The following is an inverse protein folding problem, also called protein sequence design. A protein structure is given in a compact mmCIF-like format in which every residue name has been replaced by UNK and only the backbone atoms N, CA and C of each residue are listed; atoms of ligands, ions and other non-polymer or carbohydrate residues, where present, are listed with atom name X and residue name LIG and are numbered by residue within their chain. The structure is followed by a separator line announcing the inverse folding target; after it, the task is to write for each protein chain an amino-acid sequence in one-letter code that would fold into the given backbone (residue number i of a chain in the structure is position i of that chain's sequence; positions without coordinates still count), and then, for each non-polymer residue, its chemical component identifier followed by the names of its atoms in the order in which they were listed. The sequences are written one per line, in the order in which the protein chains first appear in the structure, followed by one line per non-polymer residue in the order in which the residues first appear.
data_IF_971898312892
#
_entry.id   IF_971898312892
#
_cell.length_a   1.000
_cell.length_b   1.000
_cell.length_c   1.000
_cell.angle_alpha   90.00
_cell.angle_beta   90.00
_cell.angle_gamma   90.00
#
_symmetry.space_group_name_H-M   'P 1'
#
loop_
_entity.id
_entity.type
_entity.pdbx_description
1 polymer ?
#
# COMPACT_ATOMS: atom_id res chain seq x y z
N UNK A 1 42.82 -33.79 57.63
CA UNK A 1 42.74 -33.13 56.36
C UNK A 1 42.56 -33.52 55.62
N UNK A 2 41.87 -32.70 54.44
CA UNK A 2 40.78 -33.30 53.49
C UNK A 2 39.78 -34.30 53.28
N UNK A 3 38.52 -33.28 53.13
CA UNK A 3 37.81 -34.02 52.13
C UNK A 3 37.36 -32.71 51.00
N UNK A 4 36.98 -33.22 49.86
CA UNK A 4 36.62 -32.18 48.98
C UNK A 4 35.19 -32.03 48.83
N UNK A 5 34.72 -30.93 48.42
CA UNK A 5 33.45 -30.70 48.43
C UNK A 5 33.22 -29.66 46.69
N UNK A 6 32.41 -29.84 45.67
CA UNK A 6 32.42 -29.71 44.62
C UNK A 6 31.63 -28.14 44.22
N UNK A 7 32.40 -27.26 43.61
CA UNK A 7 31.56 -26.03 42.43
C UNK A 7 30.68 -26.03 42.11
N UNK A 8 29.37 -25.74 42.26
CA UNK A 8 28.49 -25.33 41.14
C UNK A 8 28.12 -24.00 40.73
N UNK A 9 28.38 -23.39 39.82
CA UNK A 9 28.50 -22.24 39.21
C UNK A 9 26.77 -21.71 38.43
N UNK A 10 26.36 -21.16 39.48
CA UNK A 10 24.91 -20.64 39.30
C UNK A 10 24.66 -19.61 38.45
N UNK A 11 24.57 -19.25 37.34
CA UNK A 11 24.51 -18.27 36.31
C UNK A 11 23.56 -17.18 36.42
N UNK A 12 23.64 -15.99 37.56
CA UNK A 12 22.51 -15.50 37.10
C UNK A 12 22.66 -14.03 36.19
N UNK A 13 21.36 -14.22 35.57
CA UNK A 13 21.15 -13.34 34.19
C UNK A 13 20.92 -11.99 34.97
N UNK A 14 21.82 -10.80 34.33
CA UNK A 14 22.03 -9.34 34.55
C UNK A 14 20.43 -8.74 34.04
N UNK A 15 19.84 -8.01 34.74
CA UNK A 15 18.64 -7.16 34.65
C UNK A 15 18.89 -5.91 34.45
N UNK A 16 18.98 -5.30 32.81
CA UNK A 16 19.50 -4.40 32.61
C UNK A 16 18.34 -3.48 32.83
N UNK A 17 18.62 -2.14 33.53
CA UNK A 17 17.56 -1.22 33.90
C UNK A 17 17.63 -0.32 32.67
N UNK A 18 16.19 -0.21 32.07
CA UNK A 18 16.43 0.87 30.92
C UNK A 18 16.53 2.49 31.26
N UNK A 19 18.04 3.18 30.35
CA UNK A 19 18.57 4.55 31.21
C UNK A 19 17.68 5.23 30.36
N UNK A 20 17.56 6.69 31.44
CA UNK A 20 17.00 8.07 30.38
C UNK A 20 17.47 8.56 29.11
N UNK A 21 18.20 7.66 28.71
CA UNK A 21 18.64 7.93 27.43
C UNK A 21 17.89 7.59 26.39
N UNK A 22 17.17 6.37 26.29
CA UNK A 22 16.29 5.27 25.48
C UNK A 22 14.95 6.18 25.89
N UNK A 23 14.83 6.97 26.95
CA UNK A 23 13.41 7.88 26.77
C UNK A 23 13.60 9.02 26.36
N UNK A 24 14.83 9.69 25.33
CA UNK A 24 15.29 10.61 24.95
C UNK A 24 15.09 10.58 23.62
N UNK A 25 15.45 9.48 23.15
CA UNK A 25 15.19 9.19 21.98
C UNK A 25 14.32 9.22 21.21
N UNK A 26 12.96 9.29 22.07
CA UNK A 26 11.56 9.10 22.14
C UNK A 26 10.88 10.08 22.42
N UNK A 27 11.15 10.99 21.20
CA UNK A 27 10.43 12.81 20.80
C UNK A 27 10.28 12.86 19.21
N UNK A 28 9.77 12.26 18.25
CA UNK A 28 9.07 13.16 17.61
C UNK A 28 7.86 12.38 16.77
N UNK A 29 7.06 12.36 16.84
CA UNK A 29 5.33 12.84 16.65
C UNK A 29 4.29 11.67 17.18
N UNK A 30 3.11 12.69 17.07
CA UNK A 30 2.09 12.55 18.28
C UNK A 30 0.77 11.37 18.00
N UNK A 31 0.82 9.99 18.34
CA UNK A 31 -0.01 9.16 18.49
C UNK A 31 0.33 8.11 19.95
N UNK A 32 -0.35 7.55 20.55
CA UNK A 32 -0.03 7.02 21.75
C UNK A 32 0.26 5.50 21.85
N UNK A 33 0.15 5.01 20.39
CA UNK A 33 0.50 3.33 20.16
C UNK A 33 1.92 3.68 19.58
N UNK A 34 3.05 3.75 20.65
CA UNK A 34 4.19 3.60 20.54
C UNK A 34 4.66 2.57 20.22
N UNK A 35 4.59 1.96 18.49
CA UNK A 35 4.93 0.83 18.18
C UNK A 35 6.02 0.94 18.16
N UNK A 36 7.27 -0.97 18.36
CA UNK A 36 8.38 -0.86 18.53
C UNK A 36 8.97 -1.28 17.54
N UNK A 37 9.38 -1.11 16.74
CA UNK A 37 9.80 -1.03 15.25
C UNK A 37 11.33 -1.27 15.08
N UNK A 38 12.04 -1.56 16.45
CA UNK A 38 13.44 -2.08 16.68
C UNK A 38 13.48 -3.19 16.17
N UNK A 39 14.28 -3.28 15.04
CA UNK A 39 14.35 -4.82 14.24
C UNK A 39 13.17 -5.16 13.50
N UNK A 40 12.48 -4.24 12.70
CA UNK A 40 11.44 -4.46 12.20
C UNK A 40 11.80 -4.69 10.66
N UNK A 41 11.28 -6.16 9.84
CA UNK A 41 11.15 -6.06 8.75
C UNK A 41 10.28 -6.77 8.15
N UNK A 42 10.11 -7.07 6.87
CA UNK A 42 9.09 -7.01 6.22
C UNK A 42 9.06 -8.31 5.76
N UNK A 43 8.29 -9.56 6.05
CA UNK A 43 8.16 -10.84 5.95
C UNK A 43 8.05 -11.36 3.97
N UNK A 44 9.36 -11.37 3.52
CA UNK A 44 8.85 -12.20 2.27
C UNK A 44 8.98 -14.13 1.78
N UNK A 45 7.61 -13.73 1.21
CA UNK A 45 7.07 -14.71 1.19
C UNK A 45 7.71 -16.17 1.14
N UNK A 46 8.93 -16.17 0.48
CA UNK A 46 9.95 -17.18 0.07
C UNK A 46 11.05 -17.78 1.55
N UNK A 47 11.00 -17.05 2.98
CA UNK A 47 11.09 -16.83 4.07
C UNK A 47 10.46 -17.91 5.24
N UNK A 48 9.63 -18.61 4.83
CA UNK A 48 8.49 -19.87 5.34
C UNK A 48 9.56 -20.92 5.68
N UNK A 49 10.28 -20.78 6.72
CA UNK A 49 10.69 -22.26 7.73
C UNK A 49 9.78 -23.36 7.24
N UNK A 50 10.08 -24.51 6.59
CA UNK A 50 9.26 -25.64 6.56
C UNK A 50 8.24 -26.17 7.03
N UNK A 51 7.09 -26.30 7.36
CA UNK A 51 6.20 -26.81 8.18
C UNK A 51 6.53 -28.49 7.79
N UNK A 52 7.15 -28.86 9.13
CA UNK A 52 7.64 -30.02 9.08
C UNK A 52 5.99 -31.49 9.34
N UNK A 53 5.81 -31.82 7.97
CA UNK A 53 5.34 -33.15 7.85
C UNK A 53 3.51 -32.86 7.94
N UNK A 54 3.03 -33.08 6.33
CA UNK A 54 2.08 -33.51 6.23
C UNK A 54 1.75 -33.99 4.44
N UNK A 55 1.80 -35.12 4.68
CA UNK A 55 1.65 -36.22 3.12
C UNK A 55 1.11 -35.32 2.05
N UNK A 56 1.74 -35.02 0.95
CA UNK A 56 1.25 -35.46 -0.20
C UNK A 56 -0.01 -36.25 -0.74
N UNK A 57 -1.12 -35.22 -1.06
CA UNK A 57 -2.16 -35.76 -1.85
C UNK A 57 -2.62 -35.28 -2.82
N UNK A 58 -2.98 -35.27 -3.83
CA UNK A 58 -3.12 -34.51 -5.12
C UNK A 58 -5.10 -34.83 -4.40
N UNK A 59 -5.67 -33.31 -4.70
CA UNK A 59 -7.25 -33.66 -4.87
C UNK A 59 -7.90 -32.25 -5.31
N UNK A 60 -8.41 -32.50 -6.34
CA UNK A 60 -9.38 -31.65 -7.36
C UNK A 60 -10.65 -31.67 -6.69
N UNK A 61 -11.47 -30.68 -6.33
CA UNK A 61 -12.81 -30.48 -6.27
C UNK A 61 -13.21 -30.79 -4.49
N UNK A 62 -13.29 -29.53 -4.28
CA UNK A 62 -14.53 -29.35 -2.71
C UNK A 62 -15.05 -28.10 -3.37
N UNK A 63 -16.34 -27.75 -3.17
CA UNK A 63 -17.22 -26.59 -3.37
C UNK A 63 -16.84 -25.75 -1.72
N UNK A 64 -16.82 -24.73 -1.97
CA UNK A 64 -17.10 -23.83 -0.16
C UNK A 64 -16.13 -22.51 -1.04
N UNK A 65 -17.36 -21.30 -0.74
CA UNK A 65 -16.69 -20.24 -1.03
C UNK A 65 -15.81 -19.90 -0.25
N UNK A 66 -14.46 -19.81 -1.01
CA UNK A 66 -13.17 -19.09 -0.72
C UNK A 66 -12.85 -17.87 -1.50
N UNK A 67 -12.52 -16.55 -0.83
CA UNK A 67 -12.38 -15.45 -1.86
C UNK A 67 -11.03 -15.93 -3.07
N UNK A 68 -10.94 -15.90 -3.89
CA UNK A 68 -10.01 -16.26 -4.81
C UNK A 68 -9.24 -14.70 -5.17
N UNK A 69 -7.84 -14.75 -5.12
CA UNK A 69 -6.90 -14.24 -5.34
C UNK A 69 -6.17 -12.98 -4.85
N UNK A 70 -5.07 -12.25 -3.92
CA UNK A 70 -4.91 -11.25 -4.33
C UNK A 70 -3.37 -11.73 -4.04
N UNK A 71 -2.04 -10.79 -4.66
CA UNK A 71 -0.95 -10.76 -4.20
C UNK A 71 -0.84 -10.13 -2.88
N UNK A 72 -0.32 -11.49 -1.58
CA UNK A 72 -0.33 -11.35 -0.62
C UNK A 72 0.74 -10.15 -0.42
N UNK A 73 0.08 -8.73 -0.15
CA UNK A 73 0.93 -8.02 0.44
C UNK A 73 1.87 -8.63 2.00
N UNK A 74 3.02 -8.73 2.11
CA UNK A 74 4.06 -8.95 2.99
C UNK A 74 3.37 -8.48 4.19
N UNK A 75 3.68 -8.72 5.49
CA UNK A 75 3.00 -8.80 6.62
C UNK A 75 4.61 -8.15 7.05
N UNK A 76 4.31 -6.83 7.98
CA UNK A 76 5.43 -6.35 9.03
C UNK A 76 5.73 -6.78 10.13
N UNK A 77 6.98 -8.04 10.47
CA UNK A 77 7.60 -8.04 11.94
C UNK A 77 7.74 -7.21 12.26
N UNK A 78 7.33 -6.99 14.08
CA UNK A 78 7.83 -6.38 15.08
C UNK A 78 8.29 -6.64 16.26
N UNK A 79 9.49 -7.83 16.17
CA UNK A 79 9.90 -8.53 16.89
C UNK A 79 10.13 -8.22 18.26
N UNK A 80 10.10 -6.86 19.10
CA UNK A 80 10.35 -5.92 20.05
C UNK A 80 8.89 -5.71 20.41
N UNK A 81 8.19 -5.74 19.99
CA UNK A 81 6.73 -4.80 20.22
C UNK A 81 5.63 -6.23 21.28
N UNK A 82 5.90 -5.42 22.30
CA UNK A 82 4.98 -6.99 23.34
C UNK A 82 3.98 -5.98 23.69
N UNK A 83 3.55 -4.67 23.61
CA UNK A 83 2.27 -4.17 24.07
C UNK A 83 1.04 -4.79 23.43
N UNK A 84 -0.49 -4.26 24.05
CA UNK A 84 -1.25 -4.58 23.78
C UNK A 84 -2.19 -3.54 22.37
N UNK A 85 -2.40 -4.28 21.31
CA UNK A 85 -2.62 -3.52 20.61
C UNK A 85 -4.38 -3.64 20.35
N UNK A 86 -5.23 -2.15 20.68
CA UNK A 86 -6.12 -2.52 21.02
C UNK A 86 -7.00 -1.64 19.90
N UNK A 87 -6.68 -1.90 18.81
CA UNK A 87 -7.83 -1.20 17.86
C UNK A 87 -7.42 -2.00 16.20
N UNK A 88 -8.28 -1.31 15.17
CA UNK A 88 -7.91 -1.99 13.30
C UNK A 88 -8.34 -0.79 13.34
N UNK A 89 -7.16 -0.61 12.21
CA UNK A 89 -7.73 0.82 11.25
C UNK A 89 -7.90 0.38 9.61
N UNK A 90 -8.82 1.35 9.17
CA UNK A 90 -9.06 1.15 7.87
C UNK A 90 -9.15 2.47 6.65
N UNK A 91 -8.87 2.41 5.61
CA UNK A 91 -9.01 3.18 4.27
C UNK A 91 -9.92 2.62 3.75
N UNK A 92 -10.95 3.75 3.80
CA UNK A 92 -12.28 3.14 3.16
C UNK A 92 -12.10 4.23 1.69
N UNK A 93 -11.19 3.51 0.46
CA UNK A 93 -11.50 3.62 -0.82
C UNK A 93 -12.83 4.14 -1.44
N UNK A 94 -12.68 4.70 -2.78
CA UNK A 94 -13.70 4.77 -3.62
C UNK A 94 -13.88 2.95 -4.21
N UNK A 95 -12.96 2.26 -4.34
CA UNK A 95 -13.10 1.18 -5.12
C UNK A 95 -12.14 -0.24 -4.05
N UNK A 96 -11.60 0.35 -3.02
CA UNK A 96 -10.88 -0.36 -2.36
C UNK A 96 -10.94 -0.19 -0.78
N UNK A 97 -10.71 -0.96 -0.36
CA UNK A 97 -10.39 -1.05 1.65
C UNK A 97 -9.28 -1.84 1.98
N UNK A 98 -8.65 -1.09 2.89
CA UNK A 98 -7.52 -1.45 3.17
C UNK A 98 -7.38 -1.28 4.96
N UNK A 99 -7.27 -2.54 5.24
CA UNK A 99 -7.55 -2.71 6.50
C UNK A 99 -6.06 -2.87 7.35
N UNK A 100 -5.45 -2.83 8.54
CA UNK A 100 -4.09 -3.00 8.83
C UNK A 100 -4.42 -3.06 10.37
N UNK A 101 -4.12 -4.35 10.87
CA UNK A 101 -4.08 -4.55 12.34
C UNK A 101 -2.95 -5.55 12.76
N UNK A 102 -2.76 -5.45 14.58
CA UNK A 102 -1.86 -6.05 14.58
C UNK A 102 -1.86 -7.08 15.47
N UNK A 103 -1.60 -8.52 15.55
CA UNK A 103 -1.27 -10.01 15.85
C UNK A 103 -0.09 -10.48 16.62
N UNK A 104 -0.17 -11.05 17.39
CA UNK A 104 0.71 -11.81 18.79
C UNK A 104 1.19 -12.91 18.11
N UNK A 105 2.18 -13.38 17.60
CA UNK A 105 2.60 -14.69 17.85
C UNK A 105 2.24 -15.72 19.22
N UNK A 106 1.40 -15.92 19.49
CA UNK A 106 0.90 -16.42 20.74
C UNK A 106 1.74 -18.13 20.70
N UNK A 107 1.97 -18.90 19.50
CA UNK A 107 2.78 -20.13 19.70
C UNK A 107 4.58 -20.14 19.45
N UNK A 108 4.34 -18.67 18.99
CA UNK A 108 6.49 -18.57 18.80
C UNK A 108 7.11 -18.31 20.27
N UNK A 109 8.48 -19.10 20.31
CA UNK A 109 9.32 -18.53 21.84
C UNK A 109 9.28 -17.09 21.40
N UNK A 110 9.46 -16.23 19.89
CA UNK A 110 10.09 -15.37 19.82
C UNK A 110 9.07 -13.98 20.40
N UNK A 111 9.56 -13.38 21.01
CA UNK A 111 8.82 -11.90 21.76
C UNK A 111 8.02 -11.17 20.11
N UNK A 112 7.13 -10.51 20.84
CA UNK A 112 6.57 -9.47 19.86
C UNK A 112 5.17 -9.76 18.93
N UNK A 113 5.07 -9.25 17.74
CA UNK A 113 3.71 -9.88 17.12
C UNK A 113 3.86 -9.11 15.19
N UNK A 114 2.83 -8.69 15.22
CA UNK A 114 2.93 -8.63 13.25
C UNK A 114 1.84 -7.67 12.70
N UNK A 115 2.38 -6.53 12.23
CA UNK A 115 1.42 -5.71 11.71
C UNK A 115 0.81 -6.15 10.32
N UNK A 116 -0.64 -6.24 9.98
CA UNK A 116 -0.85 -7.65 8.96
C UNK A 116 -1.62 -6.33 8.14
N UNK A 117 -1.59 -6.97 7.00
CA UNK A 117 -2.33 -6.30 5.52
C UNK A 117 -3.41 -7.19 4.96
N UNK A 118 -4.76 -6.85 4.70
CA UNK A 118 -5.72 -6.92 4.32
C UNK A 118 -6.45 -5.82 3.22
N UNK A 119 -6.87 -6.66 2.10
CA UNK A 119 -7.08 -5.95 0.92
C UNK A 119 -8.86 -6.25 0.86
N UNK A 120 -9.93 -5.67 0.58
CA UNK A 120 -11.67 -6.07 0.11
C UNK A 120 -11.52 -5.23 -0.91
N UNK A 121 -12.78 -5.24 -1.67
CA UNK A 121 -13.36 -4.31 -2.99
C UNK A 121 -14.23 -3.48 -2.59
N UNK A 122 -14.29 -2.17 -2.36
CA UNK A 122 -15.47 -1.13 -1.40
C UNK A 122 -16.61 -1.72 -1.38
N UNK A 123 -17.08 -2.48 -2.82
CA UNK A 123 -18.52 -3.12 -3.00
C UNK A 123 -18.87 -4.19 -2.33
N UNK A 124 -17.52 -5.25 -1.23
CA UNK A 124 -17.83 -6.37 -0.72
C UNK A 124 -17.28 -5.84 1.23
N UNK A 125 -18.07 -4.74 1.32
CA UNK A 125 -17.52 -4.07 2.89
C UNK A 125 -18.44 -4.78 3.35
N UNK A 126 -19.23 -5.64 3.44
CA UNK A 126 -19.83 -6.75 4.22
C UNK A 126 -18.69 -7.75 4.63
N UNK A 127 -17.87 -8.16 3.84
CA UNK A 127 -17.17 -9.33 3.91
C UNK A 127 -16.11 -8.39 4.69
N UNK A 128 -15.87 -7.24 4.76
CA UNK A 128 -14.80 -6.51 5.37
C UNK A 128 -15.26 -6.42 7.01
N UNK A 129 -16.61 -5.99 6.98
CA UNK A 129 -17.09 -5.88 8.40
C UNK A 129 -16.86 -6.99 9.07
N UNK A 130 -17.47 -8.41 8.36
CA UNK A 130 -17.95 -9.81 9.30
C UNK A 130 -15.64 -10.16 9.88
N UNK A 131 -14.81 -9.54 8.86
CA UNK A 131 -13.54 -9.79 8.85
C UNK A 131 -13.02 -9.38 10.64
N UNK A 132 -13.26 -7.57 10.52
CA UNK A 132 -13.23 -7.13 11.73
C UNK A 132 -13.83 -7.41 12.47
N UNK A 133 -14.89 -7.76 12.70
CA UNK A 133 -15.78 -8.31 13.84
C UNK A 133 -15.47 -9.53 13.90
N UNK A 134 -14.60 -10.60 13.52
CA UNK A 134 -13.59 -11.60 13.78
C UNK A 134 -12.29 -10.75 14.72
N UNK A 135 -11.94 -10.23 14.38
CA UNK A 135 -10.58 -9.91 14.96
C UNK A 135 -11.10 -8.91 16.29
N UNK A 136 -12.48 -8.36 16.30
CA UNK A 136 -12.80 -8.09 17.57
C UNK A 136 -13.11 -8.98 18.48
N UNK A 137 -13.56 -10.20 17.74
CA UNK A 137 -14.00 -11.40 19.25
C UNK A 137 -12.72 -12.20 19.52
N UNK A 138 -11.89 -12.75 18.52
CA UNK A 138 -10.24 -12.76 18.55
C UNK A 138 -9.44 -12.18 20.22
N UNK A 139 -9.29 -10.56 20.10
CA UNK A 139 -9.04 -9.72 20.69
C UNK A 139 -9.54 -9.68 22.45
N UNK A 140 -10.91 -9.69 22.74
CA UNK A 140 -11.84 -9.95 23.29
C UNK A 140 -11.08 -11.25 24.19
N UNK A 141 -10.82 -12.53 23.34
CA UNK A 141 -11.26 -14.00 23.88
C UNK A 141 -9.42 -14.44 24.49
N UNK A 142 -8.49 -12.87 23.61
CA UNK A 142 -7.12 -13.41 23.84
C UNK A 142 -6.38 -11.80 24.82
N UNK A 143 -7.82 -11.18 25.30
CA UNK A 143 -6.77 -10.07 26.45
C UNK A 143 -7.87 -9.78 27.23
N UNK A 144 -8.83 -10.30 27.55
CA UNK A 144 -9.69 -10.65 28.58
C UNK A 144 -10.50 -8.81 29.23
N UNK A 145 -10.24 -7.85 28.17
CA UNK A 145 -10.59 -6.58 28.01
C UNK A 145 -11.74 -6.23 28.24
N UNK A 146 -11.94 -4.79 29.05
CA UNK A 146 -13.17 -4.03 28.63
C UNK A 146 -13.21 -3.52 27.50
N UNK A 147 -14.91 -4.12 26.53
CA UNK A 147 -14.90 -3.81 25.76
C UNK A 147 -14.64 -2.20 25.16
N UNK A 148 -14.68 -1.34 25.96
CA UNK A 148 -15.00 -0.05 25.62
C UNK A 148 -13.31 0.74 25.47
N UNK A 149 -12.18 -0.12 25.24
CA UNK A 149 -10.51 0.13 24.92
C UNK A 149 -10.31 -0.13 23.30
N UNK A 150 -11.58 -1.22 22.75
CA UNK A 150 -11.24 -1.40 21.17
C UNK A 150 -12.13 -0.38 20.30
N UNK A 151 -11.53 -0.09 19.37
CA UNK A 151 -12.04 1.24 18.53
C UNK A 151 -11.44 0.64 16.98
N UNK A 152 -12.45 1.49 16.03
CA UNK A 152 -11.92 1.01 14.56
C UNK A 152 -11.59 2.11 14.45
N UNK A 153 -9.94 2.72 13.78
CA UNK A 153 -9.53 4.12 13.03
C UNK A 153 -10.14 3.92 11.93
N UNK A 154 -10.44 4.60 11.10
CA UNK A 154 -11.45 4.91 10.00
C UNK A 154 -10.60 5.90 9.31
N UNK A 155 -9.68 6.28 8.18
CA UNK A 155 -10.07 7.18 6.82
C UNK A 155 -10.54 6.95 5.87
N UNK A 156 -10.32 7.93 4.84
CA UNK A 156 -10.71 8.01 3.18
C UNK A 156 -12.55 8.05 3.65
N UNK A 157 -13.25 8.59 2.22
CA UNK A 157 -14.04 9.54 2.03
C UNK A 157 -15.30 7.90 2.52
N UNK A 158 -14.76 7.06 2.23
CA UNK A 158 -16.32 5.96 3.10
C UNK A 158 -15.82 5.94 4.31
N UNK A 159 -15.21 5.87 4.73
CA UNK A 159 -15.11 6.46 7.02
C UNK A 159 -16.25 6.69 7.00
N UNK A 160 -16.88 8.00 6.34
CA UNK A 160 -18.20 8.84 6.22
C UNK A 160 -19.45 7.90 5.91
N UNK A 161 -19.45 7.12 4.68
CA UNK A 161 -20.06 6.31 4.04
C UNK A 161 -20.60 5.49 5.09
N UNK A 162 -19.79 4.91 5.56
CA UNK A 162 -19.91 3.49 6.16
C UNK A 162 -20.25 3.49 7.42
N UNK A 163 -19.64 4.87 8.14
CA UNK A 163 -19.74 5.31 9.76
C UNK A 163 -20.79 3.99 10.48
N UNK A 164 -22.07 4.60 10.33
CA UNK A 164 -22.80 3.94 10.69
C UNK A 164 -22.58 2.08 10.91
N UNK A 165 -23.06 1.79 10.28
CA UNK A 165 -22.89 0.49 9.36
C UNK A 165 -21.84 -0.38 10.40
N UNK A 166 -20.90 0.15 10.34
CA UNK A 166 -19.25 -0.54 11.00
C UNK A 166 -19.73 -0.07 12.21
N UNK A 167 -20.34 0.88 12.98
CA UNK A 167 -20.14 0.96 14.27
C UNK A 167 -21.70 0.37 15.10
N UNK A 168 -22.36 -0.20 14.30
CA UNK A 168 -23.77 -0.57 14.50
C UNK A 168 -23.16 -2.27 14.42
N UNK A 169 -22.75 -3.00 13.61
CA UNK A 169 -22.09 -3.93 12.97
C UNK A 169 -20.98 -4.76 14.72
N UNK A 170 -20.08 -3.84 14.83
CA UNK A 170 -19.29 -4.10 15.73
C UNK A 170 -19.23 -3.82 17.26
N UNK A 171 -20.39 -2.58 17.64
CA UNK A 171 -20.51 -2.15 18.67
C UNK A 171 -19.09 -1.79 19.74
N UNK A 172 -18.37 -1.26 18.36
CA UNK A 172 -17.06 -0.40 19.48
C UNK A 172 -17.36 0.96 18.78
N UNK A 173 -16.19 1.64 19.42
CA UNK A 173 -16.01 3.02 19.01
C UNK A 173 -15.44 3.28 17.66
N UNK A 174 -15.59 3.96 16.87
CA UNK A 174 -15.44 4.35 15.54
C UNK A 174 -14.84 5.59 15.22
N UNK A 175 -13.27 6.12 14.89
CA UNK A 175 -12.71 7.37 14.96
C UNK A 175 -12.69 7.57 13.26
N UNK A 176 -12.90 8.47 13.08
CA UNK A 176 -13.05 9.15 11.86
C UNK A 176 -11.45 10.04 11.99
N UNK A 177 -10.35 9.96 10.83
CA UNK A 177 -9.13 10.79 10.71
C UNK A 177 -9.00 11.18 8.86
N UNK A 178 -8.54 12.20 9.51
CA UNK A 178 -8.66 13.12 7.83
C UNK A 178 -7.50 11.89 6.58
N UNK A 179 -7.96 11.79 5.74
CA UNK A 179 -7.57 11.17 4.91
C UNK A 179 -6.19 11.61 4.03
N UNK A 180 -5.77 12.87 4.06
CA UNK A 180 -4.27 13.66 3.63
C UNK A 180 -3.43 13.29 5.10
N UNK A 181 -4.33 13.81 5.54
CA UNK A 181 -3.12 13.66 6.94
C UNK A 181 -2.71 12.18 7.04
N UNK A 182 -3.49 10.91 7.20
CA UNK A 182 -3.13 9.37 7.25
C UNK A 182 -2.71 9.47 6.22
N UNK A 183 -2.56 9.06 5.03
CA UNK A 183 -2.06 9.43 3.81
C UNK A 183 -0.14 9.61 4.19
N UNK A 184 -0.04 10.70 4.72
CA UNK A 184 1.10 11.50 4.97
C UNK A 184 1.86 10.41 5.97
N UNK A 185 1.23 10.43 7.07
CA UNK A 185 2.01 10.02 8.60
C UNK A 185 2.38 8.27 7.70
N UNK A 186 1.32 7.63 7.49
CA UNK A 186 1.89 6.34 7.22
C UNK A 186 3.20 6.47 6.00
N UNK A 187 3.22 7.39 5.08
CA UNK A 187 4.44 7.06 4.14
C UNK A 187 5.78 7.74 4.86
N UNK A 188 5.38 8.95 5.69
CA UNK A 188 6.39 9.25 6.92
C UNK A 188 6.89 7.84 7.95
N UNK A 189 5.97 7.28 8.10
CA UNK A 189 6.19 6.03 8.71
C UNK A 189 7.28 4.91 8.02
N UNK A 190 6.62 4.92 6.84
CA UNK A 190 7.21 3.74 6.10
C UNK A 190 8.98 4.16 5.56
N UNK A 191 9.05 5.59 5.03
CA UNK A 191 10.39 6.22 4.94
C UNK A 191 11.55 6.57 6.19
N UNK A 192 11.12 6.43 7.04
CA UNK A 192 11.72 6.45 8.65
C UNK A 192 12.04 5.43 9.61
N UNK A 193 10.87 4.45 9.14
CA UNK A 193 11.08 3.47 10.50
C UNK A 193 11.00 1.43 9.89
N UNK A 194 10.80 1.86 8.76
CA UNK A 194 10.65 0.52 7.99
C UNK A 194 11.86 0.21 6.79
N UNK A 195 12.76 -0.45 6.98
CA UNK A 195 14.33 -1.16 6.32
C UNK A 195 13.41 -1.88 5.04
N UNK A 196 13.97 -1.32 3.47
CA UNK A 196 13.37 -2.25 2.73
C UNK A 196 12.28 -1.75 2.24
N UNK A 197 11.71 -1.02 2.54
CA UNK A 197 10.23 -0.91 2.43
C UNK A 197 10.53 -0.03 0.39
N UNK A 198 10.96 1.36 0.77
CA UNK A 198 10.73 2.38 0.04
C UNK A 198 12.18 1.88 -1.12
N UNK A 199 12.07 2.18 -2.47
CA UNK A 199 12.69 1.57 -3.41
C UNK A 199 12.75 2.79 -4.57
N UNK A 200 13.40 2.55 -5.56
CA UNK A 200 13.42 3.24 -7.36
C UNK A 200 13.64 1.73 -7.62
N UNK A 201 13.21 2.04 -9.24
CA UNK A 201 12.81 1.10 -10.26
C UNK A 201 12.79 1.65 -11.82
N UNK A 202 13.72 0.99 -12.48
CA UNK A 202 13.57 1.34 -13.95
C UNK A 202 13.88 0.09 -14.37
N UNK A 203 13.94 -0.11 -15.91
CA UNK A 203 14.22 -1.55 -17.02
C UNK A 203 15.99 -1.59 -17.00
N UNK A 204 16.39 -0.03 -17.05
CA UNK A 204 17.80 -0.17 -17.12
C UNK A 204 18.79 -0.33 -15.92
N UNK A 205 18.06 -0.03 -14.78
CA UNK A 205 18.19 0.25 -13.23
C UNK A 205 17.44 -0.55 -12.13
N UNK A 206 17.27 -1.52 -12.45
CA UNK A 206 16.85 -2.68 -11.52
C UNK A 206 16.33 -2.14 -9.91
N UNK A 207 15.48 -2.84 -9.06
CA UNK A 207 15.13 -2.60 -8.05
C UNK A 207 16.01 -2.44 -6.99
N UNK A 208 15.90 -0.86 -6.43
CA UNK A 208 17.12 -0.70 -5.88
C UNK A 208 16.88 -0.07 -4.37
N UNK A 209 16.19 -0.43 -3.23
CA UNK A 209 16.37 -0.47 -1.71
C UNK A 209 16.73 1.04 -1.30
N UNK A 210 16.04 1.94 -0.81
CA UNK A 210 16.72 2.58 -0.52
C UNK A 210 16.91 3.03 0.87
N UNK A 211 18.01 3.22 1.95
CA UNK A 211 18.07 3.23 3.45
C UNK A 211 16.92 4.00 3.91
N UNK A 212 16.49 4.22 5.26
CA UNK A 212 16.10 4.90 5.75
C UNK A 212 16.74 6.83 5.74
N UNK A 213 15.77 7.56 6.03
CA UNK A 213 16.67 9.23 5.60
C UNK A 213 16.02 9.69 6.95
N UNK A 214 17.03 10.18 6.95
CA UNK A 214 16.46 11.46 8.63
C UNK A 214 15.97 12.66 7.73
N UNK A 215 16.21 13.60 6.83
CA UNK A 215 15.88 14.05 6.03
C UNK A 215 14.98 14.08 5.03
N UNK A 216 14.02 13.85 4.98
CA UNK A 216 12.93 13.14 4.02
C UNK A 216 12.01 14.52 3.05
N UNK A 217 11.64 15.74 3.89
CA UNK A 217 11.13 16.90 3.14
C UNK A 217 12.06 17.78 2.35
N UNK A 218 11.40 18.03 1.80
CA UNK A 218 10.44 18.33 0.58
C UNK A 218 10.27 17.43 -0.12
N UNK A 219 9.18 16.95 -0.24
CA UNK A 219 8.79 15.60 -1.35
C UNK A 219 7.25 16.29 -1.87
N UNK A 220 7.20 15.04 -3.00
CA UNK A 220 5.69 15.10 -3.62
C UNK A 220 5.67 14.10 -3.40
N UNK A 221 4.24 14.10 -2.79
CA UNK A 221 3.65 12.32 -2.89
C UNK A 221 2.28 12.30 -4.10
N UNK A 222 2.75 11.46 -4.87
CA UNK A 222 1.36 11.11 -6.00
C UNK A 222 0.72 9.72 -5.69
N UNK A 223 -0.33 10.46 -4.96
CA UNK A 223 -1.53 8.80 -4.72
C UNK A 223 -1.93 8.29 -5.73
N UNK A 224 -2.21 7.44 -6.49
CA UNK A 224 -2.65 7.11 -7.82
C UNK A 224 -3.79 6.16 -6.64
N UNK A 225 -4.97 6.15 -6.94
CA UNK A 225 -6.08 5.49 -6.32
C UNK A 225 -6.92 5.48 -7.69
N UNK A 226 -8.67 5.68 -7.63
CA UNK A 226 -9.74 6.23 -8.55
C UNK A 226 -9.27 7.22 -9.43
N UNK A 227 -9.15 8.31 -8.60
CA UNK A 227 -8.27 9.28 -9.47
C UNK A 227 -7.14 9.83 -8.99
N UNK A 228 -6.11 10.72 -8.89
CA UNK A 228 -4.80 10.75 -8.39
C UNK A 228 -5.12 12.61 -7.43
N UNK A 229 -4.36 12.34 -6.43
CA UNK A 229 -3.84 13.43 -5.46
C UNK A 229 -2.61 13.27 -5.58
N UNK A 230 -2.34 14.94 -5.42
CA UNK A 230 -0.75 15.20 -5.86
C UNK A 230 -0.63 15.99 -4.69
N UNK A 231 0.23 15.48 -3.60
CA UNK A 231 0.84 16.23 -2.25
C UNK A 231 2.04 16.30 -1.98
N UNK A 232 2.19 17.95 -1.96
CA UNK A 232 3.52 18.82 -1.27
C UNK A 232 3.70 18.48 -0.29
N UNK A 233 4.55 18.27 0.56
CA UNK A 233 4.64 17.84 2.29
C UNK A 233 6.26 18.51 2.08
N UNK A 234 5.91 19.68 3.27
CA UNK A 234 7.27 20.54 3.80
C UNK A 234 7.50 20.05 4.78
N UNK A 235 6.90 19.07 5.78
CA UNK A 235 6.80 18.39 7.50
C UNK A 235 5.81 17.74 7.46
N UNK A 236 5.94 16.96 8.86
CA UNK A 236 5.12 16.21 9.10
C UNK A 236 3.74 16.54 9.43
N UNK A 237 3.16 17.57 9.70
CA UNK A 237 2.16 18.37 9.78
C UNK A 237 1.99 20.04 8.79
N UNK A 238 2.88 20.06 7.73
CA UNK A 238 2.93 20.81 6.76
C UNK A 238 2.63 20.71 5.50
N UNK A 239 1.75 20.51 4.99
CA UNK A 239 1.22 19.66 3.84
C UNK A 239 0.33 20.52 3.00
N UNK A 240 0.29 20.39 1.50
CA UNK A 240 -1.00 20.57 0.73
C UNK A 240 -1.46 19.80 -0.46
N UNK A 241 -2.28 20.16 -1.06
CA UNK A 241 -2.59 19.18 -2.64
C UNK A 241 -2.70 20.45 -3.21
N UNK A 242 -1.56 20.21 -4.16
CA UNK A 242 -1.07 21.01 -5.11
C UNK A 242 -1.82 21.05 -6.62
N UNK A 243 -2.02 19.34 -6.53
CA UNK A 243 -2.33 19.01 -8.17
C UNK A 243 -3.53 17.75 -8.16
N UNK A 244 -4.00 17.14 -8.68
CA UNK A 244 -4.62 15.93 -9.56
C UNK A 244 -4.81 15.71 -10.86
N UNK A 245 -5.33 14.93 -10.56
CA UNK A 245 -6.23 14.39 -12.46
C UNK A 245 -7.28 13.10 -12.19
N UNK A 246 -8.56 13.34 -12.75
CA UNK A 246 -9.51 12.52 -12.72
C UNK A 246 -9.06 10.92 -13.61
N UNK A 247 -8.07 11.12 -14.23
CA UNK A 247 -7.10 9.95 -14.92
C UNK A 247 -6.42 8.49 -14.24
N UNK A 248 -7.01 8.95 -13.09
CA UNK A 248 -6.54 7.72 -12.26
C UNK A 248 -6.77 5.92 -12.92
N UNK A 249 -6.59 5.24 -11.61
CA UNK A 249 -6.44 3.76 -11.76
C UNK A 249 -8.01 3.79 -12.23
N UNK A 250 -9.26 4.21 -11.38
CA UNK A 250 -10.67 4.27 -11.69
C UNK A 250 -11.37 4.37 -13.36
N UNK A 251 -10.04 5.15 -13.86
CA UNK A 251 -10.18 5.61 -15.45
C UNK A 251 -9.73 4.25 -16.43
N UNK A 252 -8.69 3.59 -15.93
CA UNK A 252 -8.07 3.01 -16.69
C UNK A 252 -9.08 1.66 -16.41
N UNK A 253 -9.41 1.35 -15.41
CA UNK A 253 -10.22 -0.01 -15.20
C UNK A 253 -11.59 0.20 -15.60
N UNK A 254 -12.37 1.51 -15.69
CA UNK A 254 -13.51 1.78 -16.31
C UNK A 254 -13.72 1.64 -17.97
N UNK A 255 -12.39 1.58 -18.74
CA UNK A 255 -11.78 1.87 -20.23
C UNK A 255 -11.92 0.27 -20.29
N UNK A 256 -11.10 -0.09 -19.50
CA UNK A 256 -10.84 -1.60 -19.80
C UNK A 256 -11.93 -2.69 -19.83
N UNK A 257 -12.74 -2.06 -18.60
CA UNK A 257 -13.92 -3.25 -18.58
C UNK A 257 -15.00 -3.32 -19.86
N UNK A 258 -15.12 -2.13 -20.60
CA UNK A 258 -15.75 -1.45 -21.67
C UNK A 258 -15.02 -2.10 -22.63
N UNK A 259 -13.77 -2.29 -22.89
CA UNK A 259 -12.91 -2.37 -23.73
C UNK A 259 -12.37 -3.99 -24.11
N UNK A 260 -12.47 -4.53 -22.95
CA UNK A 260 -11.94 -5.90 -22.85
C UNK A 260 -12.45 -6.85 -22.03
N UNK A 261 -12.29 -8.19 -21.82
CA UNK A 261 -12.89 -9.25 -21.34
C UNK A 261 -12.77 -9.29 -19.81
N UNK A 262 -11.29 -8.37 -19.64
CA UNK A 262 -10.75 -8.95 -18.04
C UNK A 262 -11.49 -8.50 -16.87
N UNK A 263 -11.57 -9.67 -15.92
CA UNK A 263 -12.83 -9.62 -14.55
C UNK A 263 -12.50 -8.45 -13.47
N UNK A 264 -11.12 -8.39 -13.28
CA UNK A 264 -10.54 -7.70 -12.47
C UNK A 264 -9.10 -6.60 -12.53
N UNK A 265 -8.83 -6.41 -11.77
CA UNK A 265 -7.37 -4.98 -12.39
C UNK A 265 -6.65 -6.43 -12.75
N UNK A 266 -5.89 -7.07 -11.62
CA UNK A 266 -4.94 -7.57 -11.73
C UNK A 266 -4.90 -8.32 -13.49
N UNK A 267 -5.93 -9.06 -13.49
CA UNK A 267 -6.21 -9.74 -14.90
C UNK A 267 -6.05 -8.65 -15.77
N UNK A 268 -6.14 -7.10 -15.69
CA UNK A 268 -5.84 -6.07 -16.75
C UNK A 268 -4.05 -5.54 -17.07
N UNK A 269 -3.55 -5.70 -16.01
CA UNK A 269 -2.21 -5.45 -15.77
C UNK A 269 -1.54 -7.03 -16.29
N UNK A 270 -1.83 -7.58 -15.89
CA UNK A 270 -1.73 -8.92 -17.09
C UNK A 270 -1.78 -9.06 -18.42
N UNK A 271 -2.92 -8.36 -19.04
CA UNK A 271 -3.20 -8.92 -20.42
C UNK A 271 -2.17 -7.29 -20.81
N UNK A 272 -2.08 -6.22 -20.15
CA UNK A 272 -1.14 -5.54 -20.49
C UNK A 272 -0.04 -5.81 -20.42
N UNK A 273 0.58 -6.70 -19.70
CA UNK A 273 2.07 -7.30 -19.35
C UNK A 273 1.94 -8.40 -20.61
N UNK A 274 1.19 -8.33 -21.66
CA UNK A 274 1.51 -8.99 -23.11
C UNK A 274 1.28 -8.50 -24.16
N UNK A 275 0.86 -7.42 -23.72
CA UNK A 275 0.43 -6.27 -25.45
C UNK A 275 1.91 -5.90 -25.96
N UNK A 276 1.32 -5.49 -27.31
CA UNK A 276 2.25 -4.16 -28.02
C UNK A 276 1.73 -2.75 -28.29
N UNK A 277 1.87 -1.85 -27.75
CA UNK A 277 0.95 -0.49 -27.96
C UNK A 277 1.05 -0.06 -28.88
N UNK A 278 2.33 -0.79 -29.37
CA UNK A 278 2.62 0.14 -31.43
C UNK A 278 1.35 0.05 -32.31
N UNK A 279 0.67 -1.26 -32.32
CA UNK A 279 -0.45 -1.56 -32.84
C UNK A 279 -1.64 -0.69 -33.00
N UNK A 280 -1.82 0.17 -31.57
CA UNK A 280 -3.27 0.97 -30.82
C UNK A 280 -2.80 1.92 -31.06
N UNK A 281 -1.65 2.77 -30.87
CA UNK A 281 -1.00 3.66 -30.76
C UNK A 281 -0.16 4.90 -31.88
N UNK A 282 -0.37 5.67 -32.10
CA UNK A 282 -0.19 6.24 -33.10
C UNK A 282 1.44 6.85 -32.65
N UNK A 283 2.26 6.30 -32.87
CA UNK A 283 4.11 6.62 -32.38
C UNK A 283 4.74 8.00 -33.27
N UNK A 284 5.71 8.48 -33.01
CA UNK A 284 6.52 9.66 -33.62
C UNK A 284 7.07 9.19 -34.75
N UNK A 285 7.54 8.11 -34.92
CA UNK A 285 7.70 7.41 -36.43
C UNK A 285 6.88 7.00 -37.19
N UNK A 286 5.32 6.85 -37.17
CA UNK A 286 4.34 7.14 -37.57
C UNK A 286 4.12 8.23 -38.90
N UNK A 287 4.52 9.16 -37.96
CA UNK A 287 3.90 10.14 -38.34
C UNK A 287 5.55 10.82 -39.44
N UNK A 288 6.66 10.88 -38.94
CA UNK A 288 7.92 11.48 -38.64
C UNK A 288 8.67 9.86 -40.13
N UNK A 289 8.34 9.44 -40.67
CA UNK A 289 9.56 8.12 -40.86
C UNK A 289 10.55 7.74 -40.13
N UNK A 290 10.82 8.40 -38.93
CA UNK A 290 12.11 8.33 -38.00
C UNK A 290 11.99 9.76 -36.74
N UNK A 291 13.16 9.72 -36.03
CA UNK A 291 13.29 10.23 -34.99
C UNK A 291 13.01 11.52 -34.99
N UNK A 292 12.61 12.81 -34.58
CA UNK A 292 12.11 13.65 -34.49
C UNK A 292 12.78 14.43 -33.72
N UNK A 293 13.97 14.82 -34.43
CA UNK A 293 15.41 15.43 -33.67
C UNK A 293 15.65 16.74 -32.95
N UNK A 294 14.50 17.76 -34.00
CA UNK A 294 14.34 19.29 -33.47
C UNK A 294 14.36 19.59 -31.94
N UNK A 295 13.52 18.38 -31.45
CA UNK A 295 12.84 18.45 -29.98
C UNK A 295 12.87 17.25 -29.03
N UNK A 296 14.00 16.54 -29.75
CA UNK A 296 14.39 15.24 -28.94
C UNK A 296 13.71 13.99 -29.07
N UNK A 297 12.44 13.95 -29.77
CA UNK A 297 11.63 12.55 -29.60
C UNK A 297 12.27 11.62 -30.29
N UNK A 298 12.10 10.35 -29.64
CA UNK A 298 12.38 8.53 -30.56
C UNK A 298 11.44 8.83 -31.44
N UNK A 299 11.62 7.93 -32.05
CA UNK A 299 10.18 7.44 -32.92
C UNK A 299 9.52 6.04 -32.34
N UNK A 300 10.11 5.92 -31.38
CA UNK A 300 8.94 4.98 -30.46
C UNK A 300 8.31 5.66 -29.67
N UNK A 301 8.45 6.95 -29.44
CA UNK A 301 7.51 7.86 -28.57
C UNK A 301 6.49 7.95 -29.14
N UNK A 302 5.17 8.18 -27.86
CA UNK A 302 4.23 7.61 -28.50
C UNK A 302 3.53 9.06 -28.91
N UNK A 303 3.25 9.45 -30.00
CA UNK A 303 2.62 10.43 -30.28
C UNK A 303 0.78 11.38 -29.55
N UNK A 304 0.05 10.01 -30.25
CA UNK A 304 -1.25 10.00 -29.81
C UNK A 304 -1.40 8.77 -29.25
N UNK A 305 -2.13 8.17 -28.17
CA UNK A 305 -2.48 6.96 -28.05
C UNK A 305 -3.81 7.03 -28.68
N UNK A 306 -4.03 5.68 -28.61
CA UNK A 306 -5.53 4.91 -29.23
C UNK A 306 -4.97 5.67 -31.26
N UNK A 307 -4.55 6.36 -31.57
CA UNK A 307 -4.60 7.20 -32.79
C UNK A 307 -4.35 6.45 -33.81
N UNK A 308 -4.25 5.28 -34.20
CA UNK A 308 -4.59 4.23 -34.95
C UNK A 308 -6.05 3.11 -34.70
N UNK A 309 -6.59 3.27 -34.35
CA UNK A 309 -8.13 3.16 -34.17
C UNK A 309 -8.90 4.09 -34.74
N UNK A 310 -8.81 5.60 -34.72
CA UNK A 310 -9.51 5.75 -35.53
C UNK A 310 -9.54 5.97 -37.05
N UNK A 311 -8.19 5.75 -37.45
CA UNK A 311 -7.29 5.75 -38.58
C UNK A 311 -8.25 4.38 -39.08
N UNK A 312 -8.17 2.65 -38.41
CA UNK A 312 -8.35 1.61 -38.88
C UNK A 312 -9.44 2.05 -39.43
N UNK A 313 -10.47 2.39 -38.05
CA UNK A 313 -11.98 2.24 -38.34
C UNK A 313 -12.50 3.29 -39.26
N UNK A 314 -12.11 4.38 -39.99
CA UNK A 314 -12.66 4.60 -41.06
C UNK A 314 -12.07 4.16 -42.34
N UNK A 315 -10.82 3.38 -42.46
CA UNK A 315 -10.26 2.73 -43.57
C UNK A 315 -11.42 1.54 -43.48
N UNK A 316 -11.60 0.79 -42.31
CA UNK A 316 -12.60 -0.71 -42.87
C UNK A 316 -14.09 0.27 -43.16
N UNK A 317 -14.52 1.57 -42.52
CA UNK A 317 -15.93 1.62 -43.00
C UNK A 317 -15.99 2.08 -44.34
N UNK A 318 -14.50 2.85 -44.92
CA UNK A 318 -14.61 2.67 -46.65
C UNK A 318 -14.43 1.60 -46.99
N UNK A 319 -13.84 0.61 -46.73
CA UNK A 319 -13.90 -0.77 -47.34
C UNK A 319 -15.04 -1.73 -47.14
N UNK A 320 -15.84 -1.27 -46.36
CA UNK A 320 -17.02 -2.04 -46.32
C UNK A 320 -17.80 -1.31 -46.99
N UNK A 321 -18.11 -0.10 -46.95
CA UNK A 321 -18.88 0.75 -47.90
C UNK A 321 -18.72 0.30 -49.52
N UNK A 322 -17.19 0.58 -50.06
CA UNK A 322 -16.82 0.35 -51.57
C UNK A 322 -17.77 -1.67 -51.49
N UNK A 323 -17.38 -2.42 -50.51
CA UNK A 323 -18.54 -3.40 -50.33
C UNK A 323 -19.84 -4.01 -50.87
N UNK A 324 -20.44 -2.76 -50.40
CA UNK A 324 -21.88 -3.29 -50.43
C UNK A 324 -22.31 -2.11 -52.06
N UNK A 325 -21.65 -1.55 -52.76
CA UNK A 325 -21.97 -1.59 -53.80
C UNK A 325 -21.88 -3.12 -54.85
N UNK A 326 -21.69 -4.02 -53.83
CA UNK A 326 -21.90 -5.65 -54.94
C UNK A 326 -22.78 -6.12 -54.46
N UNK A 327 -23.93 -7.16 -55.25
CA UNK A 327 -25.45 -7.46 -54.78
C UNK A 327 -25.08 -8.18 -54.05
N UNK A 328 -24.03 -8.68 -53.26
CA UNK A 328 -24.36 -10.13 -52.58
C UNK A 328 -23.63 -9.70 -51.34
N UNK A 329 -23.14 -8.83 -50.71
CA UNK A 329 -22.98 -8.63 -49.49
C UNK A 329 -23.70 -8.16 -48.53
N UNK A 330 -23.77 -9.02 -47.46
CA UNK A 330 -24.52 -8.62 -46.10
C UNK A 330 -22.91 -8.43 -45.06
N UNK A 331 -22.34 -7.05 -45.22
CA UNK A 331 -21.65 -6.77 -44.12
C UNK A 331 -22.16 -6.80 -42.84
N UNK A 332 -21.55 -7.64 -42.27
CA UNK A 332 -21.49 -7.67 -40.74
C UNK A 332 -20.63 -6.67 -39.84
N UNK A 333 -21.03 -6.04 -38.48
CA UNK A 333 -20.13 -5.07 -38.26
C UNK A 333 -19.10 -5.35 -38.29
N UNK A 334 -18.16 -3.71 -38.73
CA UNK A 334 -16.58 -3.69 -38.90
C UNK A 334 -16.21 -4.24 -37.85
N UNK A 335 -15.38 -5.08 -37.50
CA UNK A 335 -14.62 -5.65 -36.54
C UNK A 335 -12.97 -4.88 -36.66
N UNK A 336 -12.62 -4.28 -35.93
CA UNK A 336 -11.35 -3.62 -35.74
C UNK A 336 -10.62 -4.59 -35.32
N UNK A 337 -9.21 -5.15 -35.59
CA UNK A 337 -8.44 -6.09 -35.73
C UNK A 337 -7.25 -6.02 -34.29
N UNK A 338 -7.74 -5.42 -33.31
CA UNK A 338 -6.63 -5.20 -32.18
C UNK A 338 -6.69 -6.15 -31.37
N UNK A 339 -6.27 -6.47 -30.48
CA UNK A 339 -5.95 -7.72 -29.29
C UNK A 339 -6.38 -6.56 -27.81
N UNK A 340 -6.92 -7.58 -27.16
CA UNK A 340 -7.43 -7.10 -25.92
C UNK A 340 -6.08 -6.70 -25.04
N UNK A 341 -4.94 -7.48 -25.40
CA UNK A 341 -3.54 -6.84 -24.97
C UNK A 341 -3.03 -5.56 -24.85
N UNK A 342 -2.92 -5.63 -26.17
CA UNK A 342 -2.79 -4.09 -27.05
C UNK A 342 -3.44 -3.04 -26.31
N UNK A 343 -4.46 -3.13 -26.20
CA UNK A 343 -5.78 -2.23 -25.51
C UNK A 343 -5.45 -2.09 -24.04
N UNK A 344 -4.98 -2.94 -23.73
CA UNK A 344 -4.68 -2.65 -22.43
C UNK A 344 -2.95 -2.52 -22.09
N UNK A 345 -1.88 -2.63 -22.60
CA UNK A 345 -0.86 -1.76 -22.59
C UNK A 345 -1.03 -0.57 -23.22
N UNK A 346 -1.67 -0.14 -24.40
CA UNK A 346 -1.84 1.38 -24.56
C UNK A 346 -2.49 1.89 -23.66
N UNK A 347 -3.58 1.64 -22.96
CA UNK A 347 -4.02 2.64 -22.15
C UNK A 347 -3.76 2.88 -20.62
N UNK A 348 -2.86 1.67 -20.11
CA UNK A 348 -1.83 1.38 -19.12
C UNK A 348 -0.78 2.81 -19.90
N UNK A 349 -0.24 2.96 -20.65
CA UNK A 349 1.05 3.69 -21.11
C UNK A 349 -0.38 4.85 -21.18
N UNK A 350 -0.62 5.25 -21.44
CA UNK A 350 -1.94 6.58 -21.37
C UNK A 350 -1.68 7.01 -20.53
N UNK A 351 -2.76 6.61 -19.44
CA UNK A 351 -3.32 6.89 -18.18
C UNK A 351 -1.29 7.21 -17.30
N UNK A 352 -0.72 6.17 -17.43
CA UNK A 352 0.57 6.10 -16.34
C UNK A 352 1.46 7.71 -16.82
N UNK A 353 1.54 7.52 -18.48
CA UNK A 353 2.69 8.62 -18.48
C UNK A 353 1.42 9.75 -18.66
N UNK A 354 0.25 9.69 -18.73
CA UNK A 354 -0.20 11.80 -18.29
C UNK A 354 -0.17 11.56 -16.88
N UNK A 355 0.08 10.79 -15.72
CA UNK A 355 0.00 10.83 -14.62
C UNK A 355 1.65 11.10 -13.81
N UNK A 356 2.78 10.45 -14.82
CA UNK A 356 4.06 10.52 -15.00
C UNK A 356 4.36 12.77 -14.77
N UNK A 357 3.84 13.03 -15.92
CA UNK A 357 3.80 14.05 -16.67
C UNK A 357 3.42 15.10 -15.65
N UNK A 358 2.11 14.85 -15.34
CA UNK A 358 1.42 15.99 -14.35
C UNK A 358 2.36 15.68 -12.91
N UNK A 359 2.59 14.54 -11.97
CA UNK A 359 3.49 14.58 -11.38
C UNK A 359 5.43 15.78 -11.54
N UNK A 360 5.51 15.47 -12.86
CA UNK A 360 7.05 16.06 -13.41
C UNK A 360 6.51 17.74 -13.73
N UNK A 361 5.62 17.83 -13.74
CA UNK A 361 4.88 19.45 -13.91
C UNK A 361 4.78 20.07 -12.34
N UNK A 362 4.17 19.59 -11.67
CA UNK A 362 4.09 19.63 -10.14
C UNK A 362 5.03 19.76 -9.39
N UNK A 363 6.12 18.83 -9.99
CA UNK A 363 7.33 18.73 -9.24
C UNK A 363 8.45 19.96 -9.40
N UNK A 364 8.51 20.49 -10.98
CA UNK A 364 8.77 21.95 -11.21
C UNK A 364 8.25 23.04 -10.98
N UNK A 365 6.95 23.21 -10.56
CA UNK A 365 6.11 24.53 -10.52
C UNK A 365 6.86 24.41 -8.84
N UNK A 366 6.68 23.62 -8.21
CA UNK A 366 7.10 23.18 -6.42
C UNK A 366 8.61 23.32 -5.68
N UNK A 367 9.44 23.23 -7.37
CA UNK A 367 11.25 22.78 -6.98
C UNK A 367 11.12 21.75 -6.01
N UNK A 368 10.51 20.69 -6.32
CA UNK A 368 10.68 19.55 -5.10
C UNK A 368 11.45 18.38 -6.46
N UNK A 369 12.43 17.51 -5.76
CA UNK A 369 13.35 16.53 -6.59
C UNK A 369 13.00 14.82 -6.10
N UNK A 370 12.18 14.65 -5.00
CA UNK A 370 11.80 13.66 -4.57
C UNK A 370 10.09 13.48 -4.80
N UNK A 371 9.93 12.42 -5.40
CA UNK A 371 8.74 11.80 -6.00
C UNK A 371 8.24 10.91 -5.50
N UNK A 372 7.24 10.49 -4.28
CA UNK A 372 6.69 9.08 -3.78
C UNK A 372 5.43 8.88 -4.43
N UNK A 373 5.42 7.89 -5.06
CA UNK A 373 4.24 6.93 -5.75
C UNK A 373 3.78 6.24 -4.81
N UNK A 374 2.42 6.64 -4.31
CA UNK A 374 1.61 5.69 -3.50
C UNK A 374 0.28 5.60 -3.92
N UNK A 375 -0.62 4.62 -3.56
CA UNK A 375 -1.80 4.16 -3.91
C UNK A 375 -2.07 2.60 -4.28
N UNK A 376 -2.98 2.51 -4.95
CA UNK A 376 -3.37 0.88 -5.36
C UNK A 376 -3.04 0.70 -6.83
N UNK A 377 -2.76 1.36 -7.45
CA UNK A 377 -2.44 1.12 -9.06
C UNK A 377 -1.31 0.66 -9.74
N UNK A 378 -0.23 0.53 -8.57
CA UNK A 378 1.52 0.33 -9.57
C UNK A 378 1.20 -1.20 -8.87
N UNK A 379 0.88 -2.00 -7.64
CA UNK A 379 0.62 -3.20 -7.44
C UNK A 379 1.69 -3.96 -7.81
N UNK A 380 3.46 -3.26 -7.84
CA UNK A 380 4.68 -4.15 -7.98
C UNK A 380 4.18 -4.16 -9.49
N UNK A 381 3.48 -3.43 -10.28
CA UNK A 381 3.70 -3.90 -12.02
C UNK A 381 4.91 -2.95 -12.37
N UNK A 382 5.80 -3.94 -12.79
CA UNK A 382 7.18 -3.83 -13.17
C UNK A 382 7.52 -2.38 -14.17
N UNK A 383 5.98 -2.89 -15.27
CA UNK A 383 6.08 -1.84 -16.52
C UNK A 383 5.41 -0.13 -15.94
N UNK A 384 4.49 -0.35 -15.48
CA UNK A 384 3.69 0.79 -14.65
C UNK A 384 4.80 1.43 -13.66
N UNK A 385 5.79 1.08 -12.87
CA UNK A 385 6.58 1.85 -12.44
C UNK A 385 7.24 1.98 -13.20
N UNK A 386 8.12 1.50 -14.34
CA UNK A 386 9.30 1.60 -15.70
C UNK A 386 8.75 2.76 -16.28
N UNK A 387 7.32 2.95 -16.57
CA UNK A 387 6.75 3.86 -17.32
C UNK A 387 6.66 5.73 -16.49
N UNK A 388 6.45 5.35 -15.04
CA UNK A 388 6.60 6.77 -14.59
C UNK A 388 8.22 7.03 -14.00
N UNK A 389 8.92 5.79 -13.70
CA UNK A 389 10.86 6.56 -13.81
C UNK A 389 11.00 7.44 -15.08
N UNK A 390 10.87 6.72 -16.45
CA UNK A 390 11.19 6.45 -17.01
C UNK A 390 10.64 8.22 -18.21
N UNK A 391 9.19 8.26 -17.66
CA UNK A 391 8.92 10.11 -17.78
C UNK A 391 9.26 11.15 -16.94
N UNK A 392 9.32 10.57 -15.84
CA UNK A 392 10.15 11.61 -15.19
C UNK A 392 11.42 11.98 -15.29
N UNK A 393 12.25 10.80 -15.47
CA UNK A 393 13.84 11.03 -15.86
C UNK A 393 13.58 11.88 -17.27
N UNK A 394 12.96 11.31 -17.99
CA UNK A 394 13.32 11.93 -19.29
C UNK A 394 12.94 13.48 -19.46
N UNK A 395 11.55 13.59 -18.95
CA UNK A 395 11.44 15.47 -18.78
C UNK A 395 12.13 15.95 -17.77
N UNK A 396 13.06 15.57 -16.68
CA UNK A 396 13.74 15.81 -15.62
C UNK A 396 14.95 16.36 -16.20
N UNK A 397 15.70 15.65 -17.03
CA UNK A 397 16.94 15.37 -17.62
C UNK A 397 17.39 14.48 -16.66
N UNK A 398 17.07 14.03 -15.32
CA UNK A 398 17.49 13.34 -14.56
C UNK A 398 17.71 14.21 -13.08
N UNK A 399 16.72 15.30 -13.37
CA UNK A 399 17.03 16.37 -11.89
C UNK A 399 16.23 15.38 -10.78
N UNK A 400 15.12 14.86 -11.29
CA UNK A 400 13.53 14.68 -10.61
C UNK A 400 13.76 12.76 -10.25
N UNK A 401 13.70 12.29 -9.28
CA UNK A 401 13.39 11.08 -8.79
C UNK A 401 12.30 10.35 -8.05
N UNK A 402 11.87 9.51 -9.33
CA UNK A 402 10.40 8.59 -8.65
C UNK A 402 11.07 7.26 -7.23
N UNK A 403 10.41 7.39 -6.54
CA UNK A 403 10.15 6.41 -5.16
C UNK A 403 8.90 5.71 -5.34
N UNK A 404 8.92 4.14 -5.11
CA UNK A 404 8.15 3.39 -4.54
C UNK A 404 7.70 2.93 -3.50
N UNK A 405 6.93 1.98 -3.24
CA UNK A 405 6.99 1.64 -1.60
C UNK A 405 6.03 0.45 -2.02
N UNK A 406 6.98 -1.03 -0.97
CA UNK A 406 6.48 -2.28 -0.80
C UNK A 406 5.10 -2.29 -0.69
N UNK A 407 4.30 -1.47 0.20
CA UNK A 407 2.90 -0.91 0.61
C UNK A 407 2.52 -0.09 0.41
N UNK A 408 2.45 0.44 -0.62
CA UNK A 408 2.32 1.34 -1.24
C UNK A 408 0.39 1.78 -1.42
N UNK A 409 -0.41 0.47 -1.20
CA UNK A 409 -1.91 0.89 -1.08
C UNK A 409 -2.27 1.36 0.39
N UNK A 410 -1.33 1.46 1.10
CA UNK A 410 -2.42 1.15 2.89
C UNK A 410 -1.28 2.36 3.83
N UNK A 411 -0.65 3.36 2.68
CA UNK A 411 -0.46 4.33 3.65
C UNK A 411 -1.66 5.29 4.43
N UNK A 412 -2.71 5.18 3.92
CA UNK A 412 -4.56 5.68 4.79
C UNK A 412 -4.21 4.99 6.13
N UNK A 413 -4.46 3.61 5.67
CA UNK A 413 -4.39 2.62 6.77
C UNK A 413 -3.56 2.19 7.82
N UNK A 414 -2.45 2.76 7.52
CA UNK A 414 -1.00 3.00 8.61
C UNK A 414 -1.35 4.52 9.27
N UNK A 415 -1.23 5.31 8.70
CA UNK A 415 -1.47 6.25 9.21
C UNK A 415 -2.66 6.55 10.26
N UNK A 416 -3.64 5.82 9.96
CA UNK A 416 -4.58 5.91 10.57
C UNK A 416 -4.45 4.78 12.25
N UNK A 417 -3.85 4.03 11.48
CA UNK A 417 -3.62 3.22 12.97
C UNK A 417 -2.69 3.50 13.67
N UNK A 418 -1.08 4.59 13.35
CA UNK A 418 -0.74 5.38 13.94
C UNK A 418 -1.37 6.10 14.84
N UNK A 419 -2.49 6.75 14.56
CA UNK A 419 -2.70 8.51 14.85
C UNK A 419 -3.90 7.94 16.55
N UNK A 420 -3.94 6.90 16.74
CA UNK A 420 -4.53 6.35 17.85
C UNK A 420 -4.16 6.78 19.43
N UNK A 421 -4.93 7.49 19.91
CA UNK A 421 -4.60 8.37 21.38
C UNK A 421 -5.85 7.49 22.16
N UNK A 422 -5.48 6.91 23.39
CA UNK A 422 -5.98 6.22 24.27
C UNK A 422 -7.39 7.47 25.06
N UNK A 423 -8.34 7.17 25.45
CA UNK A 423 -9.48 7.96 25.90
C UNK A 423 -9.03 8.86 26.70
N UNK A 424 -7.86 8.95 27.70
CA UNK A 424 -7.61 9.96 28.35
C UNK A 424 -6.27 10.74 28.28
N UNK A 425 -5.96 10.60 26.71
CA UNK A 425 -4.46 11.44 26.45
C UNK A 425 -4.89 12.90 26.88
N UNK A 426 -3.83 13.24 27.48
CA UNK A 426 -3.46 15.10 27.43
C UNK A 426 -4.38 15.51 28.84
N UNK A 427 -5.30 14.33 29.52
CA UNK A 427 -5.68 14.67 30.92
C UNK A 427 -4.87 14.19 32.28
N UNK A 428 -4.80 14.66 33.31
CA UNK A 428 -4.15 14.52 34.00
C UNK A 428 -4.04 13.27 34.63
N UNK A 429 -5.58 12.08 34.79
CA UNK A 429 -5.40 10.93 34.73
C UNK A 429 -4.44 10.23 34.02
N UNK A 430 -3.72 10.24 32.78
CA UNK A 430 -3.24 9.78 31.73
C UNK A 430 -2.35 8.84 32.13
N UNK A 431 -1.69 8.96 33.43
CA UNK A 431 -0.86 8.48 34.31
C UNK A 431 -1.58 6.91 35.07
N UNK A 432 -2.68 7.27 35.28
CA UNK A 432 -3.24 6.39 36.54
C UNK A 432 -3.08 5.15 36.05
N UNK A 433 -2.74 4.60 34.83
CA UNK A 433 -2.07 2.89 34.81
C UNK A 433 -0.83 2.66 35.29
N UNK A 434 -0.04 3.28 35.33
CA UNK A 434 2.13 2.96 35.82
C UNK A 434 1.39 3.20 37.10
N UNK A 435 0.61 3.44 37.91
CA UNK A 435 0.77 3.79 39.20
C UNK A 435 0.22 2.46 39.76
N UNK A 436 -0.69 1.44 39.18
CA UNK A 436 -1.13 0.31 39.45
C UNK A 436 -0.12 -0.20 39.16
N UNK A 437 1.04 -0.60 37.92
CA UNK A 437 1.67 -1.86 38.04
C UNK A 437 2.91 -1.16 38.62
N UNK A 438 3.26 0.16 39.25
CA UNK A 438 4.10 0.08 40.17
C UNK A 438 3.66 -0.56 41.57
N UNK A 439 2.56 -0.39 42.12
CA UNK A 439 1.86 -0.96 42.95
C UNK A 439 2.08 -2.49 42.89
N UNK A 440 1.95 -2.76 41.80
CA UNK A 440 2.00 -4.64 41.57
C UNK A 440 3.57 -4.71 41.46
N UNK A 441 4.30 -4.30 41.12
CA UNK A 441 5.82 -4.54 41.09
C UNK A 441 5.83 -4.62 42.30
N UNK A 442 5.40 -3.45 43.73
CA UNK A 442 6.08 -3.22 45.25
C UNK A 442 5.47 -4.52 45.88
N UNK A 443 4.57 -4.86 45.23
CA UNK A 443 3.79 -6.03 46.25
C UNK A 443 4.62 -7.67 45.95
N UNK A 444 5.08 -7.61 44.61
CA UNK A 444 5.97 -8.69 43.91
C UNK A 444 7.49 -8.77 44.75
N UNK A 445 8.03 -7.70 45.32
CA UNK A 445 9.24 -7.44 45.30
C UNK A 445 9.01 -7.67 46.96
N UNK A 446 8.18 -7.31 47.98
CA UNK A 446 8.02 -7.21 49.03
C UNK A 446 7.88 -8.84 49.98
N UNK A 447 7.22 -9.70 48.46
CA UNK A 447 6.43 -11.25 48.81
C UNK A 447 8.10 -12.04 48.51
N UNK A 448 9.20 -11.31 47.75
CA UNK A 448 10.34 -12.18 47.42
C UNK A 448 11.69 -11.67 48.30
N UNK A 449 11.42 -10.80 49.37
CA UNK A 449 11.94 -10.50 50.50
C UNK A 449 11.78 -11.03 51.46
N UNK A 450 10.67 -11.55 51.83
CA UNK A 450 10.26 -12.05 53.26
C UNK A 450 10.10 -14.22 53.16
N UNK A 451 10.77 -14.47 51.52
CA UNK A 451 10.78 -15.84 51.73
C UNK A 451 12.60 -16.18 51.59
#
# INVERSE_FOLDING_TARGET
MASADKAETRIGRARTMTSTEEIDSTITRPGSVKINVKGAFIVDPDTSTPAVGTTTTNSSQANGRGSPTHHETSDIRLPNHTAVVSHIAVDIGGSLIKLVYFSREVHSTDSGGRLNFQIFETDRIDDCVEFMKHLCDKQLELNGSKPGELCVMATGGGAYKFYDKIRDALGVDVLREDEMECLIIGLDFFITEIPREVFTYSETDPMHFVSPREKIYPYLLVNIGSGVSILKVDGPRSYQRVGGTSLGGGTLWGLLSLLTSAKNFDDMLEQAGHGDNANVDMLVGDIYGADYGKIGLKSTTIASSFGKVFREKSLAEAAAEAKRQSPEANPGPVKLGFSESDISRSLLYAVSNNIGQIAYLQSQIHNVSDIYFGGSFIRGHRQTMNTLSYGLKFWSRGEKQAYFLRHEGYLGAVGAFLKRQPKNWGRRNSLEGMEEILQVRKSCRAKESAA
#
